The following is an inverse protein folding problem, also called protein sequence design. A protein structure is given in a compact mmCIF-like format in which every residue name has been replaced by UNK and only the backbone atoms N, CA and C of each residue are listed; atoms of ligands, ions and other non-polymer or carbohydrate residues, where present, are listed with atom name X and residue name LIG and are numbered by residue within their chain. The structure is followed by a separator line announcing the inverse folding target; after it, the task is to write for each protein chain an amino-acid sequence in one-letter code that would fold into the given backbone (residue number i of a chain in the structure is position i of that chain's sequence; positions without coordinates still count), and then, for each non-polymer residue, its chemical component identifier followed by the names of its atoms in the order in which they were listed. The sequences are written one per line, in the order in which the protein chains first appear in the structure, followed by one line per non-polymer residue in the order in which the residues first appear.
data_IF_745212992078
#
_entry.id   IF_745212992078
#
_cell.length_a   1.000
_cell.length_b   1.000
_cell.length_c   1.000
_cell.angle_alpha   90.00
_cell.angle_beta   90.00
_cell.angle_gamma   90.00
#
_symmetry.space_group_name_H-M   'P 1'
#
loop_
_entity.id
_entity.type
_entity.pdbx_description
1 polymer ?
#
# COMPACT_ATOMS: atom_id res chain seq x y z
N UNK A 1 39.79 4.93 14.30
CA UNK A 1 38.94 3.26 14.57
C UNK A 1 37.50 3.70 12.84
N UNK A 2 38.21 2.98 12.15
CA UNK A 2 37.85 2.90 10.50
C UNK A 2 36.46 1.82 10.71
N UNK A 3 35.09 2.83 10.61
CA UNK A 3 33.91 1.64 10.21
C UNK A 3 34.16 1.90 8.85
N UNK A 4 34.89 0.59 8.25
CA UNK A 4 34.30 0.08 7.32
C UNK A 4 32.30 -0.09 7.04
N UNK A 5 32.35 0.14 6.42
CA UNK A 5 30.67 -0.04 6.23
C UNK A 5 30.92 -0.66 4.63
N UNK A 6 30.76 -2.09 5.00
CA UNK A 6 30.66 -3.07 4.29
C UNK A 6 29.35 -2.84 3.55
N UNK A 7 29.34 -2.51 2.37
CA UNK A 7 28.12 -2.33 1.42
C UNK A 7 28.21 -3.68 0.92
N UNK A 8 26.97 -4.22 0.84
CA UNK A 8 26.68 -5.71 0.54
C UNK A 8 26.68 -5.23 -1.38
N UNK A 9 27.48 -6.20 -1.85
CA UNK A 9 27.22 -6.24 -3.42
C UNK A 9 26.16 -6.14 -4.00
N UNK A 10 26.06 -5.22 -5.17
CA UNK A 10 25.00 -4.98 -6.09
C UNK A 10 24.13 -6.46 -6.50
N UNK A 11 23.20 -6.92 -6.26
CA UNK A 11 22.39 -8.30 -6.51
C UNK A 11 21.60 -7.45 -7.72
N UNK A 12 21.88 -8.18 -9.21
CA UNK A 12 20.86 -8.32 -9.86
C UNK A 12 19.46 -8.17 -10.15
N UNK A 13 18.64 -7.56 -10.78
CA UNK A 13 17.04 -7.45 -10.48
C UNK A 13 16.95 -9.51 -10.87
N UNK A 14 17.49 -10.15 -11.68
CA UNK A 14 17.54 -11.54 -12.14
C UNK A 14 17.44 -12.46 -10.89
N UNK A 15 18.51 -12.10 -9.90
CA UNK A 15 18.86 -13.22 -8.92
C UNK A 15 18.02 -12.32 -7.68
N UNK A 16 17.56 -11.17 -7.65
CA UNK A 16 16.52 -10.91 -6.38
C UNK A 16 14.93 -11.52 -6.71
N UNK A 17 14.93 -11.84 -8.43
CA UNK A 17 13.45 -12.42 -8.41
C UNK A 17 13.78 -14.12 -8.13
N UNK A 18 14.65 -15.03 -8.61
CA UNK A 18 14.90 -15.73 -7.78
C UNK A 18 14.99 -16.13 -6.51
N UNK A 19 15.60 -15.18 -5.89
CA UNK A 19 15.69 -15.11 -4.49
C UNK A 19 14.24 -14.92 -3.77
N UNK A 20 13.44 -14.06 -4.53
CA UNK A 20 12.22 -13.73 -4.14
C UNK A 20 11.50 -14.90 -4.28
N UNK A 21 11.41 -15.97 -5.36
CA UNK A 21 10.87 -16.98 -5.53
C UNK A 21 11.32 -18.57 -4.58
N UNK A 22 12.17 -18.29 -4.06
CA UNK A 22 12.92 -19.17 -2.97
C UNK A 22 12.54 -18.80 -1.89
N UNK A 23 12.41 -17.78 -1.78
CA UNK A 23 12.08 -17.42 -0.06
C UNK A 23 9.83 -17.59 -0.16
N UNK A 24 8.96 -17.31 -0.90
CA UNK A 24 7.67 -17.96 -1.26
C UNK A 24 7.62 -19.22 -0.97
N UNK A 25 8.75 -20.00 -1.51
CA UNK A 25 8.25 -21.60 -1.27
C UNK A 25 8.46 -21.93 -0.33
N UNK A 26 9.47 -21.33 0.66
CA UNK A 26 9.67 -21.63 2.10
C UNK A 26 8.73 -21.39 2.52
N UNK A 27 8.45 -20.25 2.88
CA UNK A 27 6.86 -19.65 3.12
C UNK A 27 5.84 -20.49 3.31
N UNK A 28 5.48 -20.83 2.01
CA UNK A 28 4.40 -21.92 1.36
C UNK A 28 4.77 -22.81 1.76
N UNK A 29 5.64 -23.86 2.43
CA UNK A 29 6.31 -25.20 2.78
C UNK A 29 6.08 -25.18 4.51
N UNK A 30 6.05 -23.50 4.86
CA UNK A 30 5.92 -23.53 6.06
C UNK A 30 4.27 -23.46 7.05
N UNK A 31 3.49 -23.70 5.85
CA UNK A 31 2.03 -23.44 5.69
C UNK A 31 1.35 -21.85 6.29
N UNK A 32 2.47 -21.13 5.75
CA UNK A 32 2.08 -19.53 5.93
C UNK A 32 1.56 -19.27 4.92
N UNK A 33 0.48 -18.55 4.27
CA UNK A 33 -0.61 -18.41 3.36
C UNK A 33 0.14 -17.00 2.95
N UNK A 34 0.70 -17.65 1.85
CA UNK A 34 1.34 -16.61 1.41
C UNK A 34 0.48 -15.44 0.21
N UNK A 35 0.88 -13.87 -0.10
CA UNK A 35 0.22 -13.03 -0.91
C UNK A 35 1.04 -12.06 -1.36
N UNK A 36 1.70 -12.57 -2.65
CA UNK A 36 3.06 -11.35 -3.21
C UNK A 36 1.99 -10.94 -3.96
N UNK A 37 2.70 -9.62 -3.81
CA UNK A 37 2.14 -8.45 -5.02
C UNK A 37 2.77 -8.60 -6.38
N UNK A 38 2.02 -9.09 -7.40
CA UNK A 38 2.12 -9.29 -8.34
C UNK A 38 1.92 -7.88 -9.68
N UNK A 39 3.17 -7.51 -10.26
CA UNK A 39 2.63 -6.24 -11.49
C UNK A 39 2.62 -6.69 -12.77
N UNK A 40 1.58 -6.44 -13.63
CA UNK A 40 1.38 -7.16 -15.17
C UNK A 40 1.90 -5.80 -15.31
N UNK A 41 2.95 -5.20 -16.79
CA UNK A 41 3.05 -4.26 -17.34
C UNK A 41 4.02 -3.34 -16.47
N UNK A 42 3.64 -1.93 -16.85
CA UNK A 42 4.39 -0.73 -16.43
C UNK A 42 3.77 -0.07 -15.26
N UNK A 43 2.43 0.01 -15.30
CA UNK A 43 1.42 0.37 -14.10
C UNK A 43 1.52 -0.15 -13.02
N UNK A 44 1.64 0.41 -11.65
CA UNK A 44 1.51 0.01 -10.42
C UNK A 44 -0.19 -0.79 -9.86
N UNK A 45 -0.95 0.54 -10.37
CA UNK A 45 -2.33 0.58 -9.91
C UNK A 45 -3.14 1.02 -11.62
N UNK A 46 -4.30 0.70 -11.78
CA UNK A 46 -4.81 0.52 -12.81
C UNK A 46 -6.53 1.15 -12.80
N UNK A 47 -7.11 1.02 -11.89
CA UNK A 47 -8.00 1.30 -11.21
C UNK A 47 -8.34 2.55 -10.27
N UNK A 48 -9.26 3.24 -9.71
CA UNK A 48 -9.70 4.45 -9.62
C UNK A 48 -8.90 4.48 -7.70
N UNK A 49 -9.61 3.23 -6.87
CA UNK A 49 -8.45 2.87 -5.82
C UNK A 49 -7.59 3.00 -5.33
N UNK A 50 -6.67 2.07 -6.36
CA UNK A 50 -5.52 1.45 -6.58
C UNK A 50 -4.66 2.75 -6.61
N UNK A 51 -4.66 3.67 -8.32
CA UNK A 51 -4.75 4.86 -8.54
C UNK A 51 -4.41 5.74 -7.80
N UNK A 52 -5.51 6.28 -6.91
CA UNK A 52 -5.46 7.15 -6.07
C UNK A 52 -5.19 7.14 -5.04
N UNK A 53 -4.95 5.83 -4.38
CA UNK A 53 -3.53 5.56 -3.38
C UNK A 53 -2.53 5.91 -3.77
N UNK A 54 -1.76 5.62 -4.85
CA UNK A 54 -0.72 5.77 -5.45
C UNK A 54 -0.12 7.36 -5.45
N UNK A 55 -1.39 8.08 -6.08
CA UNK A 55 -1.28 9.56 -6.84
C UNK A 55 -0.68 9.80 -4.75
N UNK A 56 -1.70 9.47 -3.60
CA UNK A 56 -1.99 10.52 -2.80
C UNK A 56 -0.37 9.96 -1.94
N UNK A 57 0.23 9.06 -2.55
CA UNK A 57 1.63 8.55 -1.63
C UNK A 57 2.43 10.12 -2.53
N UNK A 58 2.27 9.77 -3.85
CA UNK A 58 2.92 10.83 -4.40
C UNK A 58 2.93 12.28 -4.12
N UNK A 59 1.76 12.82 -3.67
CA UNK A 59 1.73 13.98 -3.28
C UNK A 59 2.62 14.31 -1.87
N UNK A 60 2.97 13.83 -1.43
CA UNK A 60 3.59 14.43 -0.10
C UNK A 60 5.37 13.99 -0.70
N UNK A 61 5.81 15.35 -0.38
CA UNK A 61 7.30 15.43 -0.19
C UNK A 61 7.98 14.39 0.83
N UNK A 62 7.55 14.32 1.70
CA UNK A 62 7.90 13.38 2.77
C UNK A 62 8.65 12.58 2.18
N UNK A 63 7.94 11.40 1.31
CA UNK A 63 8.19 10.06 0.39
C UNK A 63 8.89 10.40 -0.77
N UNK A 64 9.05 11.62 -1.10
CA UNK A 64 9.75 11.93 -2.45
C UNK A 64 11.24 10.94 -3.30
N UNK A 65 12.04 10.87 -2.07
CA UNK A 65 13.25 10.55 -2.02
C UNK A 65 13.72 8.82 -2.08
N UNK A 66 12.09 8.39 -1.48
CA UNK A 66 12.16 6.79 -1.40
C UNK A 66 11.50 6.01 -2.62
N UNK A 67 10.45 7.14 -3.01
CA UNK A 67 9.38 6.30 -3.71
C UNK A 67 9.69 5.64 -4.85
N UNK A 68 10.76 6.17 -5.79
CA UNK A 68 11.38 5.77 -6.61
C UNK A 68 12.33 4.51 -6.76
N UNK A 69 12.43 4.09 -5.79
CA UNK A 69 13.17 2.96 -5.52
C UNK A 69 12.08 1.67 -4.83
N UNK A 70 11.35 2.47 -4.52
CA UNK A 70 9.83 1.51 -3.80
C UNK A 70 9.31 1.02 -5.40
N UNK A 71 9.02 1.93 -6.39
CA UNK A 71 8.44 1.70 -7.28
C UNK A 71 9.30 0.51 -8.22
N UNK A 72 10.56 0.78 -8.37
CA UNK A 72 11.36 -0.44 -9.02
C UNK A 72 11.35 -2.15 -8.35
N UNK A 73 11.13 -2.07 -6.68
CA UNK A 73 11.63 -3.35 -6.10
C UNK A 73 10.19 -3.48 -6.07
N UNK A 74 8.86 -2.93 -6.01
CA UNK A 74 7.46 -3.71 -6.53
C UNK A 74 7.27 -4.15 -7.26
N UNK A 75 7.80 -3.65 -8.68
CA UNK A 75 7.79 -3.94 -9.95
C UNK A 75 7.91 -5.35 -10.48
N UNK A 76 9.15 -5.57 -9.71
CA UNK A 76 10.52 -6.51 -9.56
C UNK A 76 9.78 -7.68 -8.96
N UNK A 77 8.78 -8.08 -8.16
CA UNK A 77 7.72 -8.39 -7.62
C UNK A 77 9.18 -9.14 -6.17
N UNK A 78 9.55 -7.95 -5.42
CA UNK A 78 10.28 -8.21 -4.39
C UNK A 78 9.30 -8.24 -3.01
N UNK A 79 8.18 -7.56 -3.20
CA UNK A 79 7.26 -8.05 -1.98
C UNK A 79 6.76 -9.19 -2.10
N UNK A 80 7.00 -10.56 -1.70
CA UNK A 80 6.81 -11.70 -1.52
C UNK A 80 6.18 -11.86 -0.77
N UNK A 81 5.68 -11.29 0.25
CA UNK A 81 4.14 -11.05 0.88
C UNK A 81 3.26 -9.91 1.20
N UNK A 82 2.14 -10.04 1.44
CA UNK A 82 1.51 -8.87 1.67
C UNK A 82 0.39 -8.97 1.78
N UNK A 83 -0.07 -8.64 3.68
CA UNK A 83 -1.35 -9.03 4.15
C UNK A 83 -1.80 -7.83 5.02
N UNK A 84 -3.10 -7.28 4.44
CA UNK A 84 -3.72 -6.22 4.79
C UNK A 84 -4.92 -6.23 5.71
N UNK A 85 -5.39 -5.70 7.22
CA UNK A 85 -6.18 -6.21 7.98
C UNK A 85 -6.35 -4.71 8.30
N UNK A 86 -7.83 -4.50 9.41
CA UNK A 86 -7.86 -3.32 9.56
C UNK A 86 -7.03 -2.50 10.62
N UNK A 87 -6.36 -1.66 10.04
CA UNK A 87 -5.50 -0.33 10.80
C UNK A 87 -4.03 -0.83 10.45
N UNK A 88 -3.79 -1.98 10.12
CA UNK A 88 -2.14 -2.59 9.53
C UNK A 88 -1.72 -3.21 8.45
N UNK A 89 -1.16 -3.39 7.95
CA UNK A 89 -0.12 -3.66 6.55
C UNK A 89 0.45 -4.65 7.13
N UNK A 90 0.80 -6.03 7.30
CA UNK A 90 2.36 -7.03 7.52
C UNK A 90 2.56 -7.45 6.23
N UNK A 91 4.15 -6.89 5.64
CA UNK A 91 4.72 -7.69 4.26
C UNK A 91 6.12 -7.88 4.60
N UNK A 92 6.34 -9.15 3.35
CA UNK A 92 7.66 -9.47 3.47
C UNK A 92 8.38 -9.29 2.33
N UNK A 93 9.38 -8.39 2.33
CA UNK A 93 9.86 -7.61 1.09
C UNK A 93 11.89 -8.54 0.30
N UNK A 94 11.63 -9.03 -0.27
CA UNK A 94 13.07 -9.53 -1.08
C UNK A 94 14.18 -8.38 -1.40
N UNK A 95 15.25 -8.77 -0.84
CA UNK A 95 16.28 -7.72 -1.09
C UNK A 95 17.70 -8.07 -1.08
N UNK A 96 18.81 -8.05 -0.24
CA UNK A 96 20.07 -8.39 0.63
C UNK A 96 19.60 -9.80 1.27
N UNK A 97 18.62 -9.85 1.98
CA UNK A 97 18.08 -10.43 2.82
C UNK A 97 16.04 -10.38 3.35
N UNK A 98 15.85 -11.00 3.87
CA UNK A 98 14.10 -11.46 3.94
C UNK A 98 13.91 -10.17 4.74
N UNK A 99 12.97 -8.63 4.22
CA UNK A 99 12.89 -8.11 5.38
C UNK A 99 11.38 -8.12 5.73
N UNK A 100 11.16 -7.96 6.85
CA UNK A 100 9.71 -7.58 7.48
C UNK A 100 9.46 -6.05 7.48
N UNK A 101 7.91 -6.00 7.07
CA UNK A 101 7.42 -4.73 6.85
C UNK A 101 6.39 -4.28 7.96
N UNK A 102 6.13 -3.46 8.62
CA UNK A 102 4.70 -3.13 9.36
C UNK A 102 4.61 -1.76 8.73
N UNK A 103 3.02 -1.37 8.90
CA UNK A 103 2.43 -0.18 8.61
C UNK A 103 1.14 -0.04 9.03
N UNK A 104 1.47 0.73 9.87
CA UNK A 104 0.30 1.07 11.07
C UNK A 104 -0.24 2.49 10.09
N UNK A 105 -1.71 2.49 9.97
CA UNK A 105 -2.98 3.20 9.35
C UNK A 105 -3.83 3.63 10.32
N UNK A 106 -3.66 4.99 10.90
CA UNK A 106 -5.17 5.49 11.84
C UNK A 106 -6.29 5.18 11.19
N UNK A 107 -7.20 5.10 11.74
CA UNK A 107 -8.83 4.67 11.20
C UNK A 107 -9.61 6.61 11.08
N UNK A 108 -10.02 6.79 10.37
CA UNK A 108 -10.59 7.91 9.95
C UNK A 108 -11.77 8.20 11.15
N UNK A 109 -11.24 9.84 11.43
CA UNK A 109 -12.27 9.70 12.59
C UNK A 109 -13.63 10.08 12.09
N UNK A 110 -14.46 9.63 13.39
CA UNK A 110 -15.64 9.28 12.73
C UNK A 110 -16.60 10.27 12.34
N UNK A 111 -16.40 11.65 12.75
CA UNK A 111 -16.80 13.22 12.98
C UNK A 111 -16.41 12.92 10.92
N UNK A 112 -15.00 12.91 10.52
CA UNK A 112 -14.62 12.82 9.10
C UNK A 112 -15.68 12.16 8.30
N UNK A 113 -15.95 10.72 8.50
CA UNK A 113 -16.08 9.48 7.93
C UNK A 113 -17.97 9.78 7.80
N UNK A 114 -18.17 10.40 9.03
CA UNK A 114 -20.22 10.64 8.68
C UNK A 114 -20.21 12.01 7.79
N UNK A 115 -19.04 12.85 7.74
CA UNK A 115 -19.33 13.88 6.95
C UNK A 115 -19.58 13.55 5.08
N UNK A 116 -17.87 12.53 5.25
CA UNK A 116 -18.05 12.00 4.11
C UNK A 116 -19.13 11.19 2.60
N UNK A 117 -19.64 10.61 3.90
CA UNK A 117 -20.76 9.28 3.49
C UNK A 117 -22.19 10.94 3.41
N UNK A 118 -22.19 11.73 4.12
CA UNK A 118 -23.35 12.68 3.74
C UNK A 118 -22.79 13.31 2.73
N UNK A 119 -21.76 13.93 2.33
CA UNK A 119 -21.46 14.89 1.11
C UNK A 119 -21.59 13.74 -0.02
N UNK A 120 -21.85 12.13 0.18
CA UNK A 120 -21.58 11.54 -0.70
C UNK A 120 -23.10 10.73 -0.97
N UNK A 121 -23.89 10.96 -0.17
CA UNK A 121 -25.18 10.55 0.33
C UNK A 121 -25.97 10.52 -1.50
N UNK A 122 -26.63 9.43 -1.86
CA UNK A 122 -27.70 9.26 -2.89
C UNK A 122 -26.57 9.79 -4.27
N UNK A 123 -25.25 9.40 -4.25
CA UNK A 123 -24.62 9.92 -5.65
C UNK A 123 -23.69 8.41 -5.57
N UNK A 124 -24.17 7.47 -5.79
CA UNK A 124 -23.57 5.86 -5.08
C UNK A 124 -24.54 4.73 -5.37
N UNK A 125 -25.25 4.21 -6.39
CA UNK A 125 -26.05 3.78 -6.48
C UNK A 125 -26.00 2.55 -5.95
N UNK A 126 -24.72 1.38 -6.21
CA UNK A 126 -24.48 0.26 -5.90
C UNK A 126 -23.37 0.09 -4.85
N UNK A 127 -22.73 -0.76 -4.33
CA UNK A 127 -21.90 -1.53 -3.72
C UNK A 127 -20.81 -1.95 -5.10
N UNK A 128 -21.58 -2.47 -5.91
CA UNK A 128 -20.44 -2.65 -7.62
C UNK A 128 -20.06 -1.82 -7.99
N UNK A 129 -20.74 -0.50 -7.79
CA UNK A 129 -20.52 1.05 -7.93
C UNK A 129 -19.19 1.47 -7.62
N UNK A 130 -19.29 1.39 -6.34
CA UNK A 130 -18.47 1.92 -5.67
C UNK A 130 -17.11 0.99 -5.29
N UNK A 131 -16.91 -0.18 -5.80
CA UNK A 131 -16.10 -0.83 -5.63
C UNK A 131 -15.79 -0.75 -6.77
N UNK A 132 -15.68 -0.97 -7.75
CA UNK A 132 -15.46 -0.37 -9.18
C UNK A 132 -14.69 0.96 -9.43
N UNK A 133 -15.33 1.70 -8.65
CA UNK A 133 -14.46 3.05 -8.63
C UNK A 133 -15.27 4.00 -9.76
N UNK A 134 -16.79 3.29 -10.12
CA UNK A 134 -17.47 4.29 -10.94
C UNK A 134 -18.60 4.91 -10.09
N UNK A 135 -18.32 6.48 -10.12
CA UNK A 135 -18.89 7.02 -9.31
C UNK A 135 -18.36 8.81 -10.34
N UNK A 136 -19.40 10.07 -9.84
CA UNK A 136 -19.50 11.18 -10.27
C UNK A 136 -17.89 11.64 -9.80
N UNK A 137 -17.58 12.55 -10.91
CA UNK A 137 -15.90 13.35 -10.55
C UNK A 137 -15.98 14.05 -9.14
N UNK A 138 -17.15 14.55 -8.70
CA UNK A 138 -17.83 14.93 -7.31
C UNK A 138 -17.08 14.58 -6.04
N UNK A 139 -17.80 13.00 -6.42
CA UNK A 139 -17.16 11.88 -5.47
C UNK A 139 -15.86 11.35 -5.22
N UNK A 140 -15.55 11.27 -6.39
CA UNK A 140 -14.01 11.15 -6.71
C UNK A 140 -13.28 12.36 -5.33
N UNK A 141 -13.16 13.13 -6.01
CA UNK A 141 -12.97 14.32 -5.19
C UNK A 141 -12.84 14.60 -3.96
N UNK A 142 -14.24 14.52 -3.43
CA UNK A 142 -14.37 14.10 -2.28
C UNK A 142 -13.64 13.12 -1.21
N UNK A 143 -13.81 11.46 -1.98
CA UNK A 143 -12.98 10.73 -1.24
C UNK A 143 -11.52 11.20 -1.25
N UNK A 144 -11.01 11.89 -2.35
CA UNK A 144 -9.56 12.08 -2.28
C UNK A 144 -9.55 13.21 -1.75
N UNK A 145 -10.04 14.45 -0.95
CA UNK A 145 -9.62 15.25 -0.07
C UNK A 145 -9.17 15.12 0.83
N UNK A 146 -7.82 16.07 1.00
CA UNK A 146 -6.79 16.11 1.37
C UNK A 146 -7.57 15.94 3.11
N UNK A 147 -6.54 15.20 4.26
CA UNK A 147 -6.98 15.27 6.10
C UNK A 147 -8.24 15.07 6.07
N UNK A 148 -9.56 14.91 4.95
CA UNK A 148 -10.49 14.98 5.37
C UNK A 148 -11.41 13.90 4.96
N UNK A 149 -10.83 13.52 3.84
CA UNK A 149 -11.25 12.60 2.81
C UNK A 149 -10.96 10.82 3.20
N UNK A 150 -10.67 9.96 2.28
CA UNK A 150 -10.37 8.40 2.90
C UNK A 150 -8.80 8.43 2.93
N UNK A 151 -8.25 8.75 1.98
CA UNK A 151 -7.17 8.42 1.87
C UNK A 151 -6.45 9.31 3.24
N UNK A 152 -5.17 8.44 3.53
CA UNK A 152 -4.33 8.80 4.91
C UNK A 152 -2.98 9.69 4.58
N UNK A 153 -3.10 10.75 5.27
CA UNK A 153 -1.47 11.57 5.04
C UNK A 153 -0.59 11.21 5.95
N UNK A 154 0.71 11.08 5.54
CA UNK A 154 2.03 10.92 6.25
C UNK A 154 1.73 11.18 7.73
N UNK A 155 1.13 11.97 8.18
CA UNK A 155 1.24 11.92 9.70
C UNK A 155 -0.17 10.47 10.24
N UNK A 156 -0.53 10.13 9.50
CA UNK A 156 -1.71 8.87 9.62
C UNK A 156 -0.90 7.59 9.29
N UNK A 157 -0.11 7.54 8.69
CA UNK A 157 1.07 6.68 8.27
C UNK A 157 1.99 6.13 9.16
N UNK A 158 2.22 5.18 10.16
CA UNK A 158 3.29 4.91 11.20
C UNK A 158 4.46 3.44 10.36
N UNK A 159 5.26 3.35 10.24
CA UNK A 159 5.77 1.86 9.62
C UNK A 159 7.09 1.69 10.21
N UNK A 160 7.29 0.46 10.00
CA UNK A 160 8.64 -0.14 10.68
C UNK A 160 9.31 -1.03 9.47
N UNK A 161 10.72 -1.36 9.47
CA UNK A 161 11.18 -2.26 8.50
C UNK A 161 12.80 -2.64 9.54
N UNK A 162 12.48 -4.31 9.19
CA UNK A 162 13.75 -5.03 9.97
C UNK A 162 14.99 -4.38 9.09
N UNK A 163 15.11 -3.62 7.72
CA UNK A 163 16.53 -3.32 7.48
C UNK A 163 17.17 -2.78 8.56
N UNK A 164 18.71 -2.79 8.00
CA UNK A 164 19.21 -1.54 8.92
C UNK A 164 19.48 0.06 8.11
N UNK A 165 18.39 0.34 7.20
CA UNK A 165 18.39 1.30 6.56
C UNK A 165 18.00 2.51 7.65
N UNK A 166 18.67 3.30 8.08
CA UNK A 166 17.90 4.01 9.42
C UNK A 166 16.96 5.34 8.93
N UNK A 167 16.99 5.41 7.83
CA UNK A 167 15.55 6.83 6.86
C UNK A 167 14.24 6.40 7.87
N UNK A 168 13.75 7.23 8.12
CA UNK A 168 11.95 7.07 8.37
C UNK A 168 11.56 6.34 7.83
N UNK A 169 11.66 6.37 6.20
CA UNK A 169 11.39 5.52 5.58
C UNK A 169 12.17 4.63 4.46
N UNK A 170 12.51 3.63 4.36
CA UNK A 170 13.54 2.69 3.38
C UNK A 170 12.80 2.60 1.85
N UNK A 171 13.44 1.70 1.15
CA UNK A 171 13.14 1.27 -0.59
C UNK A 171 11.47 0.41 -0.42
N UNK A 172 12.06 -0.46 1.48
CA UNK A 172 11.71 -1.77 1.21
C UNK A 172 10.03 -1.33 1.75
N UNK A 173 9.78 -0.22 2.51
CA UNK A 173 8.46 0.26 2.86
C UNK A 173 7.38 1.01 1.64
N UNK A 174 8.46 2.15 1.25
CA UNK A 174 7.95 2.43 -0.08
C UNK A 174 7.40 1.59 -1.34
N UNK A 175 8.30 -0.06 -1.16
CA UNK A 175 8.03 -0.75 -1.80
C UNK A 175 6.28 -1.52 -1.41
N UNK A 176 6.10 -1.53 -0.39
CA UNK A 176 4.88 -1.87 0.30
C UNK A 176 3.55 -1.27 0.12
N UNK A 177 3.97 0.38 0.34
CA UNK A 177 2.77 1.10 0.14
C UNK A 177 2.57 1.05 -0.98
N UNK A 178 3.59 1.06 -2.14
CA UNK A 178 2.93 0.92 -3.55
C UNK A 178 2.35 -0.59 -3.91
N UNK A 179 2.24 -1.51 -2.88
CA UNK A 179 2.23 -2.92 -3.18
C UNK A 179 0.20 -2.86 -2.76
N UNK A 180 -0.19 -2.06 -1.38
CA UNK A 180 -0.95 -1.84 -1.22
C UNK A 180 -2.01 -1.13 -2.29
N UNK A 181 -1.39 0.07 -3.24
CA UNK A 181 -2.19 0.59 -4.43
C UNK A 181 -2.32 -0.84 -5.27
N UNK A 182 -1.30 -1.76 -5.68
CA UNK A 182 -1.84 -2.83 -6.63
C UNK A 182 -2.84 -3.82 -6.15
N UNK A 183 -2.70 -3.96 -4.86
CA UNK A 183 -4.07 -4.74 -4.23
C UNK A 183 -5.00 -4.16 -4.28
N UNK A 184 -5.21 -2.84 -4.50
CA UNK A 184 -6.38 -2.36 -4.03
C UNK A 184 -7.32 -2.03 -5.75
N UNK A 185 -6.35 -2.46 -6.80
CA UNK A 185 -7.21 -2.77 -8.00
C UNK A 185 -8.23 -4.01 -8.22
N UNK A 186 -7.89 -5.14 -7.41
CA UNK A 186 -8.55 -6.40 -7.06
C UNK A 186 -9.36 -6.31 -5.79
N UNK A 187 -9.09 -5.85 -4.79
CA UNK A 187 -9.55 -5.75 -3.51
C UNK A 187 -9.87 -4.58 -2.63
N UNK A 188 -10.65 -3.41 -3.53
CA UNK A 188 -10.81 -2.13 -2.82
C UNK A 188 -11.06 -1.85 -1.46
N UNK A 189 -11.81 -3.10 -1.39
CA UNK A 189 -12.56 -2.58 0.09
C UNK A 189 -11.29 -2.88 1.44
N UNK A 190 -10.59 -3.01 1.04
CA UNK A 190 -9.22 -3.57 1.96
C UNK A 190 -8.88 -1.86 2.22
N UNK A 191 -9.24 -0.91 1.34
CA UNK A 191 -8.57 0.49 2.03
C UNK A 191 -9.59 1.19 2.81
N UNK A 192 -10.75 0.80 3.14
CA UNK A 192 -12.06 1.12 3.97
C UNK A 192 -11.85 0.27 5.48
N UNK A 193 -11.32 -1.28 5.26
CA UNK A 193 -10.77 -2.12 6.19
C UNK A 193 -9.71 -1.28 7.27
N UNK A 194 -8.84 -1.21 6.39
CA UNK A 194 -7.35 -0.51 6.62
C UNK A 194 -7.39 1.16 7.23
N UNK A 195 -9.08 1.90 6.90
CA UNK A 195 -9.25 3.08 7.54
C UNK A 195 -10.34 2.60 8.71
N UNK A 196 -10.22 1.52 8.82
CA UNK A 196 -11.53 1.18 10.37
C UNK A 196 -13.15 1.85 10.04
N UNK A 197 -12.83 2.20 8.71
CA UNK A 197 -14.52 2.60 7.97
C UNK A 197 -15.38 1.68 7.32
N UNK A 198 -17.06 1.63 7.40
CA UNK A 198 -17.62 0.42 6.63
C UNK A 198 -17.93 1.24 5.17
N UNK A 199 -17.81 0.79 4.11
CA UNK A 199 -17.72 1.18 3.21
C UNK A 199 -19.21 1.03 2.55
N UNK A 200 -20.48 0.29 3.26
CA UNK A 200 -21.59 0.33 3.25
C UNK A 200 -21.78 1.47 3.51
N UNK A 201 -21.52 2.66 4.51
CA UNK A 201 -22.33 3.59 5.11
C UNK A 201 -22.38 4.74 3.82
N UNK A 202 -21.61 4.03 2.49
CA UNK A 202 -21.60 5.48 1.50
C UNK A 202 -23.06 4.60 0.89
N UNK A 203 -23.38 3.74 0.82
CA UNK A 203 -24.74 3.71 -0.01
C UNK A 203 -25.94 3.81 0.60
N UNK A 204 -25.75 3.31 1.76
CA UNK A 204 -27.20 3.11 2.70
C UNK A 204 -27.74 4.62 3.36
N UNK A 205 -27.33 5.90 2.96
CA UNK A 205 -27.43 6.73 3.44
C UNK A 205 -28.23 7.98 1.98
#
# INVERSE_FOLDING_TARGET
MDYYYDWKPYVPVAARRRQAARELEKLAKKGHPVSPVVIDGRKIARTFWGTAWCDNLERYSDFANRLPRGRTYVRNGSVVDLQIAPGAVTAMVSGSDLYRVQVRVTAVPKAHWSAVCRDCAGAIDSLVELLQGRFSQGVMARICQEKTGLFPSPREIAFDCSCPDWASMCKHVAAVLYGIGARLDDQPDLLFALRKVNHQDLITR
#
